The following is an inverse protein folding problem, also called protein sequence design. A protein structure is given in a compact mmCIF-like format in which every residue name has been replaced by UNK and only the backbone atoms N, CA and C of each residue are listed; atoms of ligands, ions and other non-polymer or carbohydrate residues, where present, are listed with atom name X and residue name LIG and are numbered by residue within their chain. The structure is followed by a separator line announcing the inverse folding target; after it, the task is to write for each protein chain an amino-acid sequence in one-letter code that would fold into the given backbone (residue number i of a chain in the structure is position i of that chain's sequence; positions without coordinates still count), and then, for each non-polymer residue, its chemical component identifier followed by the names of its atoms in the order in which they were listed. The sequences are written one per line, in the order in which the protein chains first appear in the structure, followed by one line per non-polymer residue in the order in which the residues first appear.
data_IF_827022067756
#
_entry.id   IF_827022067756
#
_cell.length_a   1.000
_cell.length_b   1.000
_cell.length_c   1.000
_cell.angle_alpha   90.00
_cell.angle_beta   90.00
_cell.angle_gamma   90.00
#
_symmetry.space_group_name_H-M   'P 1'
#
loop_
_entity.id
_entity.type
_entity.pdbx_description
1 polymer ?
#
# COMPACT_ATOMS: atom_id res chain seq x y z
N UNK A 1 -12.60 10.64 4.95
CA UNK A 1 -11.68 10.21 6.22
C UNK A 1 -10.11 9.79 5.19
N UNK A 2 -8.86 10.11 5.68
CA UNK A 2 -7.50 9.82 4.98
C UNK A 2 -7.23 8.43 5.03
N UNK A 3 -7.14 7.79 3.77
CA UNK A 3 -6.83 6.41 3.45
C UNK A 3 -5.88 6.44 2.64
N UNK A 4 -4.80 5.67 2.51
CA UNK A 4 -3.86 5.26 1.79
C UNK A 4 -3.89 4.18 1.20
N UNK A 5 -3.72 3.42 0.17
CA UNK A 5 -3.28 2.58 -0.50
C UNK A 5 -1.86 2.12 -0.28
N UNK A 6 -1.27 0.66 0.10
CA UNK A 6 -0.14 0.42 -0.40
C UNK A 6 0.06 -0.93 -1.30
N UNK A 7 0.74 -0.75 -2.39
CA UNK A 7 1.14 -2.24 -3.15
C UNK A 7 2.73 -2.43 -2.73
N UNK A 8 2.25 -3.74 -2.41
CA UNK A 8 3.59 -4.41 -1.93
C UNK A 8 3.93 -6.18 -2.71
N UNK A 9 4.60 -6.33 -2.74
CA UNK A 9 5.00 -7.72 -3.58
C UNK A 9 3.87 -8.33 -4.54
N UNK A 10 2.77 -7.56 -4.98
CA UNK A 10 1.94 -7.08 -6.34
C UNK A 10 0.70 -7.33 -5.24
N UNK A 11 0.49 -7.39 -4.19
CA UNK A 11 -0.52 -7.10 -3.12
C UNK A 11 -0.99 -5.79 -2.96
N UNK A 12 -2.25 -5.62 -2.79
CA UNK A 12 -2.82 -4.08 -2.59
C UNK A 12 -3.51 -4.45 -0.51
N UNK A 13 -2.98 -3.45 -0.09
CA UNK A 13 -2.87 -2.85 1.47
C UNK A 13 -3.65 -1.68 1.68
N UNK A 14 -4.16 -1.34 2.64
CA UNK A 14 -4.62 -0.07 3.25
C UNK A 14 -4.52 0.54 4.42
N UNK A 15 -3.93 1.85 4.52
CA UNK A 15 -3.63 2.48 5.81
C UNK A 15 -5.03 3.54 6.11
N UNK A 16 -5.92 3.22 7.23
CA UNK A 16 -6.57 4.26 7.44
C UNK A 16 -5.80 5.37 8.50
N UNK A 17 -6.45 6.73 8.34
CA UNK A 17 -5.90 7.73 9.19
C UNK A 17 -4.43 8.87 8.86
N UNK A 18 -3.82 8.10 7.91
CA UNK A 18 -2.34 7.92 7.65
C UNK A 18 -2.09 9.17 6.54
N UNK A 19 -1.08 9.91 6.19
CA UNK A 19 -0.59 10.65 5.04
C UNK A 19 0.11 9.80 4.40
N UNK A 20 0.13 10.22 2.88
CA UNK A 20 1.37 9.43 2.48
C UNK A 20 2.66 10.09 2.78
N UNK A 21 3.07 11.44 3.54
CA UNK A 21 4.03 11.87 3.56
C UNK A 21 4.52 11.44 5.06
N UNK A 22 3.72 11.41 6.33
CA UNK A 22 3.94 10.15 7.50
C UNK A 22 4.42 8.84 6.68
N UNK A 23 3.62 8.15 5.83
CA UNK A 23 4.28 6.68 5.73
C UNK A 23 5.53 7.20 5.07
N UNK A 24 6.05 8.13 4.12
CA UNK A 24 7.55 8.07 3.39
C UNK A 24 8.22 8.43 4.37
N UNK A 25 8.22 9.40 5.50
CA UNK A 25 8.99 10.07 6.80
C UNK A 25 9.30 8.32 7.07
N UNK A 26 8.60 7.82 7.83
CA UNK A 26 8.91 6.20 8.46
C UNK A 26 9.95 5.38 7.66
N UNK A 27 9.22 4.86 6.25
CA UNK A 27 9.79 4.15 5.26
C UNK A 27 11.30 4.79 5.37
N UNK A 28 11.31 6.00 4.41
CA UNK A 28 12.65 6.34 4.93
C UNK A 28 13.78 6.30 6.17
N UNK A 29 13.33 6.48 7.05
CA UNK A 29 13.91 6.31 8.70
C UNK A 29 14.34 4.84 8.87
N UNK A 30 13.28 4.19 8.46
CA UNK A 30 13.88 2.73 8.81
C UNK A 30 14.72 2.31 7.72
N UNK A 31 14.47 2.57 6.29
CA UNK A 31 15.74 2.57 5.31
C UNK A 31 17.15 2.97 5.44
N UNK A 32 17.13 3.97 5.74
CA UNK A 32 18.51 4.78 6.60
C UNK A 32 18.88 4.20 7.56
N UNK A 33 18.53 3.36 8.90
CA UNK A 33 18.66 3.02 9.92
C UNK A 33 19.27 1.17 9.67
N UNK A 34 19.38 1.20 8.25
CA UNK A 34 19.75 -0.26 7.63
C UNK A 34 19.09 -1.36 8.60
N UNK A 35 17.95 -1.14 9.23
CA UNK A 35 17.58 -2.50 9.90
C UNK A 35 15.99 -2.62 8.91
N UNK A 36 15.81 -4.16 9.20
CA UNK A 36 14.46 -4.29 8.59
C UNK A 36 13.26 -3.59 9.40
N UNK A 37 12.32 -3.30 9.03
CA UNK A 37 11.36 -2.39 9.84
C UNK A 37 9.88 -3.34 9.26
N UNK A 38 8.71 -3.85 10.25
CA UNK A 38 7.33 -3.98 10.03
C UNK A 38 6.39 -2.75 10.06
N UNK A 39 5.97 -2.92 8.76
CA UNK A 39 4.95 -2.37 8.64
C UNK A 39 3.33 -2.97 8.97
N UNK A 40 2.98 -2.13 9.64
CA UNK A 40 1.33 -2.72 10.17
C UNK A 40 0.95 -2.08 9.57
N UNK A 41 -0.48 -2.50 8.79
CA UNK A 41 -1.17 -2.56 7.24
C UNK A 41 -2.83 -3.24 7.64
N UNK A 42 -3.97 -2.98 6.94
CA UNK A 42 -4.66 -3.67 6.42
C UNK A 42 -4.84 -4.37 5.05
N UNK A 43 -4.93 -5.30 5.83
CA UNK A 43 -5.88 -6.59 4.49
C UNK A 43 -6.86 -6.33 3.92
N UNK A 44 -7.25 -5.74 2.46
CA UNK A 44 -8.11 -5.45 1.89
C UNK A 44 -9.53 -6.17 1.37
N UNK A 45 -9.32 -8.03 1.58
CA UNK A 45 -10.00 -8.18 0.98
C UNK A 45 -11.32 -9.14 1.49
N UNK A 46 -12.17 -8.29 1.80
CA UNK A 46 -13.39 -8.65 2.84
C UNK A 46 -13.45 -8.83 4.03
N UNK A 47 -12.20 -8.89 4.80
CA UNK A 47 -12.00 -9.15 6.28
C UNK A 47 -10.56 -7.44 6.89
N UNK A 48 -11.10 -6.77 7.83
CA UNK A 48 -10.14 -5.99 8.05
C UNK A 48 -9.06 -7.27 9.43
N UNK A 49 -7.71 -7.34 8.66
CA UNK A 49 -7.16 -8.05 9.37
C UNK A 49 -5.87 -7.28 9.02
N UNK A 50 -5.16 -7.81 10.53
CA UNK A 50 -3.80 -6.69 9.89
C UNK A 50 -2.49 -7.65 8.83
N UNK A 51 -2.01 -6.94 8.40
CA UNK A 51 -0.70 -7.59 7.74
C UNK A 51 0.43 -6.65 8.35
N UNK A 52 1.98 -7.62 8.59
CA UNK A 52 2.83 -6.93 8.68
C UNK A 52 3.52 -6.59 7.32
N UNK A 53 4.18 -5.88 6.38
CA UNK A 53 5.07 -5.78 5.30
C UNK A 53 6.77 -5.40 6.21
N UNK A 54 7.55 -6.47 5.50
CA UNK A 54 8.93 -6.10 5.86
C UNK A 54 9.26 -5.29 4.62
N UNK A 55 9.51 -3.81 5.36
CA UNK A 55 10.18 -2.94 4.40
C UNK A 55 12.18 -2.93 4.88
N UNK A 56 12.38 -3.28 3.54
CA UNK A 56 13.73 -3.68 3.99
C UNK A 56 14.28 -3.04 2.11
N UNK A 57 15.55 -2.66 1.53
CA UNK A 57 16.40 -2.18 0.26
C UNK A 57 15.76 -3.29 -0.55
N UNK A 58 15.66 -3.28 -1.61
CA UNK A 58 15.46 -3.90 -3.33
C UNK A 58 14.06 -4.61 -3.34
N UNK A 59 13.04 -4.33 -1.98
CA UNK A 59 11.95 -4.72 -2.26
C UNK A 59 10.99 -3.49 -2.69
N UNK A 60 9.76 -3.50 -3.62
CA UNK A 60 9.15 -3.06 -4.48
C UNK A 60 7.81 -2.59 -3.49
N UNK A 61 7.79 -1.36 -3.10
CA UNK A 61 6.74 -0.45 -2.31
C UNK A 61 6.33 0.84 -3.13
N UNK A 62 5.17 1.19 -3.11
CA UNK A 62 4.65 2.32 -3.62
C UNK A 62 3.29 2.09 -3.12
N UNK A 63 3.36 3.72 -2.71
CA UNK A 63 1.98 4.75 -2.25
C UNK A 63 1.17 5.30 -2.66
N UNK A 64 -0.36 4.99 -2.83
CA UNK A 64 -1.05 5.33 -3.27
C UNK A 64 -2.17 6.63 -2.40
N UNK A 65 -2.46 7.78 -2.47
CA UNK A 65 -3.36 8.66 -2.16
C UNK A 65 -4.53 8.40 -2.73
N UNK A 66 -5.20 7.55 -1.50
CA UNK A 66 -6.86 7.64 -1.88
C UNK A 66 -7.65 8.72 -1.85
N UNK A 67 -7.98 9.33 -3.23
CA UNK A 67 -8.69 10.16 -3.70
C UNK A 67 -10.22 9.25 -4.00
N UNK A 68 -11.04 9.33 -3.06
CA UNK A 68 -12.06 9.61 -3.29
C UNK A 68 -12.65 10.49 -4.86
N UNK A 69 -13.39 8.93 -5.49
CA UNK A 69 -13.63 9.51 -7.07
C UNK A 69 -15.03 10.29 -6.35
N UNK A 70 -14.92 11.73 -6.99
CA UNK A 70 -16.54 12.74 -6.94
C UNK A 70 -17.22 12.38 -7.61
N UNK A 71 -17.55 11.12 -8.76
CA UNK A 71 -18.45 10.98 -9.59
C UNK A 71 -19.10 9.97 -9.68
N UNK A 72 -18.99 8.64 -8.70
CA UNK A 72 -19.45 7.93 -7.81
C UNK A 72 -19.18 6.17 -8.64
N UNK A 73 -17.91 6.22 -9.40
CA UNK A 73 -17.71 4.86 -9.58
C UNK A 73 -16.18 4.96 -8.50
N UNK A 74 -16.30 4.04 -7.76
CA UNK A 74 -14.86 3.88 -6.55
C UNK A 74 -14.45 2.60 -7.45
N UNK A 75 -13.63 2.73 -8.64
CA UNK A 75 -12.48 1.22 -9.36
C UNK A 75 -12.54 0.36 -8.19
N UNK A 76 -12.52 -0.45 -7.76
CA UNK A 76 -11.95 -1.52 -6.94
C UNK A 76 -10.69 -2.05 -7.14
N UNK A 77 -9.71 -1.74 -7.01
CA UNK A 77 -8.54 -2.00 -7.58
C UNK A 77 -8.51 -3.60 -7.27
N UNK A 78 -9.29 -4.50 -7.12
CA UNK A 78 -9.47 -6.19 -7.41
C UNK A 78 -9.61 -5.79 -9.01
N UNK A 79 -8.31 -5.09 -9.44
CA UNK A 79 -8.54 -6.13 -10.81
C UNK A 79 -7.23 -6.97 -11.10
N UNK A 80 -8.01 -7.84 -10.47
CA UNK A 80 -7.95 -9.46 -11.64
C UNK A 80 -6.91 -8.93 -12.98
N UNK A 81 -5.61 -8.90 -12.78
CA UNK A 81 -5.07 -8.33 -13.98
C UNK A 81 -4.26 -7.15 -14.42
N UNK A 82 -4.63 -5.91 -13.26
CA UNK A 82 -3.29 -4.81 -13.45
C UNK A 82 -2.09 -4.73 -14.09
N UNK A 83 -1.91 -5.87 -13.51
CA UNK A 83 0.00 -6.08 -12.89
C UNK A 83 0.00 -7.57 -13.86
N UNK A 84 -0.84 -7.99 -14.88
CA UNK A 84 -0.14 -9.07 -15.74
C UNK A 84 0.17 -8.61 -16.98
N UNK A 85 1.14 -8.24 -17.10
CA UNK A 85 2.01 -7.91 -18.83
C UNK A 85 2.45 -9.31 -18.88
N UNK A 86 0.69 -9.67 -19.52
CA UNK A 86 0.43 -11.01 -20.52
C UNK A 86 0.00 -10.61 -21.65
N UNK A 87 0.42 -9.26 -22.28
CA UNK A 87 -0.04 -9.40 -23.92
C UNK A 87 0.87 -10.03 -24.57
N UNK A 88 -0.48 -11.42 -25.27
CA UNK A 88 0.04 -12.15 -26.07
C UNK A 88 -0.80 -11.52 -27.46
#
# INVERSE_FOLDING_TARGET
MNRVDIVYGGGQYSLAGRSVESIQNEVETAVESGKPYWLRVNSGGGRFEDAYLLIVPGVPFAILNFKPNTNGTDIDLEVDGAFNQDVL
#
